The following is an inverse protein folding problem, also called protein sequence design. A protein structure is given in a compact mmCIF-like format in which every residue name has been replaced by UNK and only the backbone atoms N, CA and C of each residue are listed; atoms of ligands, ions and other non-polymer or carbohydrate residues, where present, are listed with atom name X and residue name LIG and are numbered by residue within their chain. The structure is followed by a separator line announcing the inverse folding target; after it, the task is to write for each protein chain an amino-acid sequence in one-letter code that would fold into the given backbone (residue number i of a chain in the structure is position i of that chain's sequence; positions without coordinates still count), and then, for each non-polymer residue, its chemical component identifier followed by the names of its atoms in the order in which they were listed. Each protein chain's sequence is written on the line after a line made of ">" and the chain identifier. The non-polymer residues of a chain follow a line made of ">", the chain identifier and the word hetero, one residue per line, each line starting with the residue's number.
data_IF_317947893331
#
_entry.id   IF_317947893331
#
_cell.length_a   1.000
_cell.length_b   1.000
_cell.length_c   1.000
_cell.angle_alpha   90.00
_cell.angle_beta   90.00
_cell.angle_gamma   90.00
#
_symmetry.space_group_name_H-M   'P 1'
#
loop_
_entity.id
_entity.type
_entity.pdbx_description
1 polymer ?
#
# COMPACT_ATOMS: atom_id res chain seq x y z
N UNK A 1 -7.89 8.38 -37.05
CA UNK A 1 -7.30 6.99 -37.34
C UNK A 1 -7.95 5.95 -36.27
N UNK A 2 -8.48 4.86 -36.54
CA UNK A 2 -9.04 4.16 -35.86
C UNK A 2 -7.77 3.66 -34.80
N UNK A 3 -8.35 3.74 -33.51
CA UNK A 3 -7.02 3.28 -32.37
C UNK A 3 -7.78 1.49 -32.13
N UNK A 4 -6.58 1.09 -32.77
CA UNK A 4 -6.62 -0.44 -32.71
C UNK A 4 -6.83 -1.01 -30.95
N UNK A 5 -7.60 -1.35 -30.61
CA UNK A 5 -7.79 -2.22 -29.49
C UNK A 5 -6.74 -2.84 -28.51
N UNK A 6 -5.64 -3.43 -30.01
CA UNK A 6 -4.62 -4.56 -29.27
C UNK A 6 -3.78 -3.57 -29.45
N UNK A 7 -3.32 -2.22 -30.06
CA UNK A 7 -2.28 -1.17 -29.46
C UNK A 7 -2.66 -0.83 -28.13
N UNK A 8 -3.28 -1.06 -27.24
CA UNK A 8 -3.77 -0.25 -26.11
C UNK A 8 -3.89 -1.20 -25.11
N UNK A 9 -3.36 -2.24 -24.84
CA UNK A 9 -3.76 -3.30 -23.60
C UNK A 9 -3.07 -2.40 -23.08
N UNK A 10 -3.74 -2.61 -21.78
CA UNK A 10 -3.39 -2.62 -20.26
C UNK A 10 -3.37 -3.64 -19.35
N UNK A 11 -1.65 -3.20 -18.51
CA UNK A 11 -1.39 -4.40 -17.28
C UNK A 11 -2.64 -5.17 -16.65
N UNK A 12 -3.39 -5.72 -16.18
CA UNK A 12 -4.13 -6.74 -15.68
C UNK A 12 -3.95 -6.47 -14.16
N UNK A 13 -4.88 -6.51 -13.27
CA UNK A 13 -4.36 -7.06 -11.96
C UNK A 13 -3.95 -8.21 -11.51
N UNK A 14 -3.13 -8.81 -11.06
CA UNK A 14 -2.41 -9.84 -10.92
C UNK A 14 -3.45 -11.13 -10.40
N UNK A 15 -3.40 -11.80 -11.22
CA UNK A 15 -4.42 -13.19 -11.17
C UNK A 15 -3.84 -14.65 -10.52
N UNK A 16 -4.34 -15.15 -9.20
CA UNK A 16 -4.00 -16.51 -8.97
C UNK A 16 -4.41 -17.73 -9.68
N UNK A 17 -5.37 -17.98 -10.70
CA UNK A 17 -5.23 -18.52 -11.73
C UNK A 17 -4.64 -18.72 -12.38
N UNK A 18 -4.34 -20.57 -12.75
CA UNK A 18 -3.59 -21.08 -13.63
C UNK A 18 -4.17 -21.25 -15.02
N UNK A 19 -4.04 -20.61 -15.94
CA UNK A 19 -4.63 -20.84 -17.14
C UNK A 19 -4.10 -22.82 -17.60
N UNK A 20 -4.06 -23.21 -17.24
CA UNK A 20 -4.25 -25.21 -17.35
C UNK A 20 -5.63 -25.51 -16.89
N UNK A 21 -5.87 -25.18 -15.80
CA UNK A 21 -6.73 -25.13 -15.02
C UNK A 21 -7.59 -24.53 -15.24
N UNK A 22 -7.69 -23.84 -16.48
CA UNK A 22 -9.39 -22.86 -16.60
C UNK A 22 -10.08 -23.90 -18.26
N UNK A 23 -11.38 -23.94 -18.07
CA UNK A 23 -12.33 -24.43 -19.23
C UNK A 23 -12.17 -24.29 -20.08
N UNK A 24 -11.81 -24.70 -21.24
CA UNK A 24 -12.53 -24.02 -22.98
C UNK A 24 -10.97 -24.65 -23.74
N UNK A 25 -10.94 -23.81 -24.53
CA UNK A 25 -10.00 -24.45 -25.74
C UNK A 25 -8.51 -23.56 -25.84
N UNK A 26 -7.43 -23.98 -26.60
CA UNK A 26 -6.12 -23.49 -26.94
C UNK A 26 -6.15 -21.40 -26.79
N UNK A 27 -7.46 -20.96 -27.59
CA UNK A 27 -7.70 -19.64 -27.96
C UNK A 27 -8.48 -18.95 -26.68
N UNK A 28 -9.53 -19.26 -26.43
CA UNK A 28 -10.78 -19.21 -25.15
C UNK A 28 -10.52 -20.17 -24.31
N UNK A 29 -10.78 -19.40 -22.78
CA UNK A 29 -10.71 -20.45 -22.10
C UNK A 29 -11.59 -19.59 -20.95
N UNK A 30 -12.29 -19.85 -19.91
CA UNK A 30 -13.14 -19.25 -19.12
C UNK A 30 -12.30 -19.38 -17.69
N UNK A 31 -12.18 -18.52 -16.91
CA UNK A 31 -11.28 -18.48 -15.73
C UNK A 31 -12.72 -18.51 -14.63
N UNK A 32 -12.84 -19.32 -13.70
CA UNK A 32 -13.63 -19.77 -12.16
C UNK A 32 -13.43 -18.70 -11.70
N UNK A 33 -12.45 -18.73 -11.33
CA UNK A 33 -12.08 -17.82 -10.46
C UNK A 33 -12.16 -15.91 -10.54
N UNK A 34 -12.12 -15.39 -11.82
CA UNK A 34 -12.57 -14.36 -11.90
C UNK A 34 -13.99 -14.08 -12.69
N UNK A 35 -14.21 -15.04 -13.47
CA UNK A 35 -15.84 -14.83 -14.07
C UNK A 35 -15.56 -14.23 -15.34
N UNK A 36 -14.10 -14.61 -16.46
CA UNK A 36 -13.87 -13.64 -17.45
C UNK A 36 -13.35 -14.66 -18.58
N UNK A 37 -13.86 -14.31 -19.35
CA UNK A 37 -13.39 -15.35 -21.00
C UNK A 37 -11.84 -14.75 -20.41
N UNK A 38 -10.60 -15.57 -21.05
CA UNK A 38 -9.19 -15.34 -20.96
C UNK A 38 -9.01 -15.78 -22.63
N UNK A 39 -8.44 -15.01 -23.26
CA UNK A 39 -7.80 -14.84 -24.36
C UNK A 39 -6.45 -15.66 -24.61
N UNK A 40 -5.75 -15.99 -25.40
CA UNK A 40 -4.49 -16.79 -25.59
C UNK A 40 -4.71 -15.97 -27.44
N UNK A 41 -3.80 -14.86 -27.21
CA UNK A 41 -3.93 -14.01 -28.80
C UNK A 41 -1.91 -14.40 -29.25
N UNK A 42 -1.56 -14.86 -28.40
CA UNK A 42 0.16 -15.44 -29.12
C UNK A 42 0.42 -16.28 -29.88
N UNK A 43 -0.49 -17.06 -30.73
CA UNK A 43 0.06 -18.00 -31.75
C UNK A 43 -1.14 -17.34 -32.48
N UNK A 44 -1.78 -15.77 -32.81
CA UNK A 44 -2.88 -15.34 -33.47
C UNK A 44 -2.13 -14.35 -34.46
N UNK A 45 -2.68 -14.01 -35.59
CA UNK A 45 -2.54 -13.22 -36.11
C UNK A 45 -3.58 -11.96 -35.59
N UNK A 46 -3.04 -10.22 -35.50
CA UNK A 46 -3.63 -9.38 -35.69
C UNK A 46 -5.73 -9.43 -36.19
N UNK A 47 -5.56 -9.90 -37.53
CA UNK A 47 -6.70 -10.16 -37.79
C UNK A 47 -7.63 -11.26 -37.16
N UNK A 48 -7.19 -12.12 -37.01
CA UNK A 48 -7.25 -13.28 -36.10
C UNK A 48 -7.57 -13.06 -34.96
N UNK A 49 -7.07 -12.27 -33.69
CA UNK A 49 -7.35 -11.50 -32.93
C UNK A 49 -8.48 -10.75 -32.49
N UNK A 50 -8.60 -9.84 -34.04
CA UNK A 50 -9.68 -9.14 -33.79
C UNK A 50 -10.61 -9.53 -33.96
N UNK A 51 -10.85 -10.70 -34.97
CA UNK A 51 -11.97 -11.54 -35.39
C UNK A 51 -12.60 -12.27 -34.55
N UNK A 52 -12.01 -12.77 -33.74
CA UNK A 52 -12.21 -13.39 -31.97
C UNK A 52 -12.51 -12.44 -30.96
N UNK A 53 -12.08 -11.55 -30.90
CA UNK A 53 -12.57 -10.66 -30.10
C UNK A 53 -14.35 -9.76 -30.50
N UNK A 54 -14.02 -9.74 -31.60
CA UNK A 54 -15.51 -9.12 -32.27
C UNK A 54 -16.61 -10.23 -31.95
N UNK A 55 -16.32 -11.57 -32.51
CA UNK A 55 -17.43 -12.62 -32.35
C UNK A 55 -17.95 -12.90 -31.20
N UNK A 56 -16.70 -12.99 -30.11
CA UNK A 56 -17.22 -13.16 -28.71
C UNK A 56 -17.84 -12.44 -27.72
N UNK A 57 -17.37 -10.74 -28.47
CA UNK A 57 -17.84 -9.79 -27.42
C UNK A 57 -18.91 -8.85 -28.33
N UNK A 58 -18.80 -9.04 -29.05
CA UNK A 58 -19.98 -8.87 -29.99
C UNK A 58 -19.26 -6.58 -30.31
N UNK A 59 -18.52 -6.44 -29.86
CA UNK A 59 -17.84 -5.06 -29.90
C UNK A 59 -16.49 -4.94 -29.72
N UNK A 60 -15.94 -4.12 -31.22
CA UNK A 60 -14.49 -3.88 -31.09
C UNK A 60 -13.64 -3.21 -30.29
N UNK A 61 -14.71 -2.33 -29.18
CA UNK A 61 -14.11 -1.65 -28.27
C UNK A 61 -13.87 -1.51 -27.05
N UNK A 62 -13.28 -2.96 -27.30
CA UNK A 62 -13.36 -3.61 -25.69
C UNK A 62 -11.62 -2.86 -25.18
N UNK A 63 -12.24 -2.58 -23.78
CA UNK A 63 -10.50 -2.55 -23.44
C UNK A 63 -9.99 -3.82 -22.96
N UNK A 64 -8.54 -3.83 -23.29
CA UNK A 64 -7.51 -5.27 -23.18
C UNK A 64 -6.77 -4.76 -21.73
N UNK A 65 -6.51 -6.23 -21.34
CA UNK A 65 -5.88 -6.13 -19.95
C UNK A 65 -5.11 -7.48 -20.18
N UNK A 66 -3.99 -7.46 -19.94
CA UNK A 66 -2.70 -8.33 -20.20
C UNK A 66 -2.27 -8.62 -18.77
N UNK A 67 -2.49 -10.19 -18.79
CA UNK A 67 -2.39 -10.99 -17.74
C UNK A 67 -0.33 -11.11 -17.59
N UNK A 68 0.05 -11.59 -16.32
CA UNK A 68 1.26 -12.14 -16.34
C UNK A 68 1.68 -12.91 -17.06
N UNK A 69 0.91 -13.88 -17.37
CA UNK A 69 1.30 -15.05 -18.34
C UNK A 69 0.54 -15.02 -19.52
N UNK A 70 1.04 -13.57 -19.95
CA UNK A 70 0.87 -12.76 -21.29
C UNK A 70 -0.64 -13.17 -22.09
N UNK A 71 -1.59 -13.76 -21.53
CA UNK A 71 -2.77 -13.92 -22.00
C UNK A 71 -3.39 -12.68 -21.93
N UNK A 72 -4.80 -12.39 -22.51
CA UNK A 72 -5.80 -11.06 -22.60
C UNK A 72 -6.91 -11.25 -21.79
N UNK A 73 -7.05 -10.02 -21.27
CA UNK A 73 -8.79 -9.96 -20.73
C UNK A 73 -9.59 -8.90 -20.86
N UNK A 74 -10.94 -8.81 -21.32
CA UNK A 74 -11.68 -7.67 -21.97
C UNK A 74 -11.93 -6.97 -20.40
N UNK A 75 -11.56 -7.21 -19.04
CA UNK A 75 -12.06 -6.17 -17.78
C UNK A 75 -10.61 -6.82 -16.70
N UNK A 76 -10.41 -5.65 -16.45
CA UNK A 76 -9.33 -6.01 -15.04
C UNK A 76 -9.73 -6.92 -13.92
N UNK A 77 -9.45 -7.77 -13.85
CA UNK A 77 -9.26 -8.93 -12.53
C UNK A 77 -9.80 -8.00 -11.65
N UNK A 78 -11.33 -8.76 -10.76
CA UNK A 78 -12.03 -7.89 -9.92
C UNK A 78 -10.70 -8.75 -9.10
N UNK A 79 -10.46 -10.14 -8.58
CA UNK A 79 -9.86 -10.56 -7.67
C UNK A 79 -8.34 -9.98 -7.11
N UNK A 80 -7.81 -9.97 -8.51
CA UNK A 80 -6.69 -9.55 -8.41
C UNK A 80 -7.12 -8.09 -7.75
N UNK A 81 -7.64 -7.09 -7.76
CA UNK A 81 -7.86 -6.28 -7.31
C UNK A 81 -8.13 -5.80 -6.23
N UNK A 82 -8.97 -6.65 -5.40
CA UNK A 82 -9.16 -7.38 -4.15
C UNK A 82 -8.03 -7.34 -3.19
N UNK A 83 -7.17 -8.42 -3.84
CA UNK A 83 -5.91 -8.50 -2.86
C UNK A 83 -5.37 -7.01 -3.03
N UNK A 84 -5.16 -6.47 -4.12
CA UNK A 84 -4.23 -5.49 -3.72
C UNK A 84 -4.79 -4.25 -3.01
N UNK A 85 -6.11 -4.12 -3.11
CA UNK A 85 -6.91 -3.13 -1.93
C UNK A 85 -6.55 -3.77 -0.43
N UNK A 86 -7.04 -4.65 -0.13
CA UNK A 86 -6.72 -5.70 1.27
C UNK A 86 -5.50 -5.26 1.71
N UNK A 87 -4.45 -5.47 1.16
CA UNK A 87 -2.63 -5.07 1.10
C UNK A 87 -2.75 -3.15 1.48
N UNK A 88 -2.96 -2.90 0.68
CA UNK A 88 -2.95 -1.41 0.76
C UNK A 88 -3.39 -1.04 1.55
N UNK A 89 -5.16 -0.94 2.02
CA UNK A 89 -5.78 -0.98 3.76
C UNK A 89 -5.21 -1.61 4.74
N UNK A 90 -4.08 -2.48 4.62
CA UNK A 90 -3.55 -2.97 6.15
C UNK A 90 -2.24 -2.23 6.15
N UNK A 91 -2.01 -2.07 5.36
CA UNK A 91 -0.53 -0.92 5.67
C UNK A 91 -0.56 0.71 5.63
N UNK A 92 -1.88 1.11 5.15
CA UNK A 92 -2.11 2.36 5.53
C UNK A 92 -2.87 2.43 7.33
N UNK A 93 -3.30 1.18 7.95
CA UNK A 93 -3.77 1.40 8.84
C UNK A 93 -2.61 1.20 9.77
N UNK A 94 -1.76 0.57 9.75
CA UNK A 94 -0.53 0.16 10.42
C UNK A 94 0.31 1.53 10.54
N UNK A 95 0.51 2.77 9.35
CA UNK A 95 1.10 3.96 8.95
C UNK A 95 -0.15 4.44 9.95
N UNK A 96 -1.33 4.69 9.99
CA UNK A 96 -2.22 5.45 10.70
C UNK A 96 -2.10 5.55 12.40
N UNK A 97 -2.04 4.29 12.92
CA UNK A 97 -1.56 3.54 14.20
C UNK A 97 -0.52 4.39 14.45
N UNK A 98 0.67 4.39 13.98
CA UNK A 98 1.98 4.61 14.29
C UNK A 98 1.88 6.13 14.46
N UNK A 99 1.63 7.23 13.80
CA UNK A 99 1.14 8.62 13.73
C UNK A 99 0.69 8.94 14.57
N UNK A 100 -1.05 8.53 14.83
CA UNK A 100 -1.89 8.77 15.85
C UNK A 100 -1.14 8.48 17.19
N UNK A 101 -0.60 7.46 17.65
CA UNK A 101 -0.13 6.93 18.64
C UNK A 101 1.21 7.99 18.62
N UNK A 102 2.23 8.21 17.99
CA UNK A 102 3.01 9.57 17.82
C UNK A 102 2.34 10.98 18.75
N UNK A 103 1.48 11.16 17.49
CA UNK A 103 1.09 12.49 18.11
C UNK A 103 0.34 12.33 19.08
N UNK A 104 -0.16 11.63 18.86
CA UNK A 104 -1.34 11.68 20.54
C UNK A 104 -0.40 11.42 21.78
N UNK A 105 0.56 10.44 22.01
CA UNK A 105 1.89 10.83 22.71
C UNK A 105 2.82 11.93 23.33
N UNK A 106 3.47 12.77 22.11
CA UNK A 106 3.28 13.84 22.19
C UNK A 106 2.48 14.95 22.70
N UNK A 107 1.12 15.30 22.35
CA UNK A 107 -0.09 16.13 23.07
C UNK A 107 0.33 15.28 24.32
N UNK A 108 -0.04 14.75 24.58
CA UNK A 108 -0.16 14.29 26.21
C UNK A 108 0.97 14.79 26.83
N UNK A 109 2.36 14.46 26.91
CA UNK A 109 3.50 14.71 27.19
C UNK A 109 3.51 16.70 27.53
N UNK A 110 2.62 16.97 26.25
CA UNK A 110 2.72 18.47 26.74
C UNK A 110 1.89 19.00 27.68
N UNK A 111 0.73 18.16 28.10
CA UNK A 111 0.35 18.33 28.85
C UNK A 111 0.43 18.47 30.33
N UNK A 112 1.67 17.44 30.71
CA UNK A 112 1.76 16.85 31.59
C UNK A 112 2.80 18.21 32.69
N UNK A 113 1.85 18.96 34.17
CA UNK A 113 2.74 19.52 34.44
C UNK A 113 3.92 19.03 35.21
N UNK A 114 4.82 19.96 34.79
CA UNK A 114 6.39 19.29 35.38
C UNK A 114 6.39 20.24 36.86
N UNK A 115 5.87 19.44 37.83
CA UNK A 115 5.92 19.86 38.86
C UNK A 115 7.63 20.06 39.79
N UNK A 116 8.43 21.26 39.19
CA UNK A 116 9.53 21.55 40.04
C UNK A 116 10.01 21.17 41.59
N UNK A 117 8.38 21.25 42.18
CA UNK A 117 8.41 21.64 43.73
C UNK A 117 9.43 20.91 44.65
N UNK A 118 9.57 19.45 43.55
CA UNK A 118 10.96 18.69 45.00
C UNK A 118 11.86 18.90 44.59
N UNK A 119 12.72 19.72 44.36
CA UNK A 119 14.20 19.87 43.78
C UNK A 119 14.04 20.59 44.84
N UNK A 120 13.68 21.95 45.43
CA UNK A 120 14.03 22.77 45.96
C UNK A 120 14.48 22.31 47.84
N UNK A 121 13.66 21.86 48.32
CA UNK A 121 13.98 20.50 49.36
C UNK A 121 15.18 20.23 50.11
N UNK A 122 16.59 20.26 49.27
CA UNK A 122 17.58 19.55 49.40
C UNK A 122 18.84 21.02 49.66
N UNK A 123 18.27 22.01 49.18
CA UNK A 123 19.53 22.90 49.10
C UNK A 123 19.54 24.00 50.29
N UNK A 124 20.21 23.17 51.39
CA UNK A 124 20.29 24.19 52.59
C UNK A 124 21.97 24.83 52.11
N UNK A 125 21.71 26.04 51.51
CA UNK A 125 23.04 27.15 51.68
C UNK A 125 23.81 27.01 53.12
N UNK A 126 24.74 26.27 52.93
CA UNK A 126 25.90 26.87 54.10
C UNK A 126 26.68 27.86 53.50
N UNK A 127 26.49 29.47 54.21
CA UNK A 127 27.24 30.88 54.16
C UNK A 127 28.48 30.56 54.88
N UNK A 128 29.35 30.70 53.67
CA UNK A 128 31.17 30.09 54.78
C UNK A 128 31.15 32.07 54.40
N UNK A 129 31.51 32.90 55.49
CA UNK A 129 31.47 34.59 55.27
C UNK A 129 33.39 34.10 55.04
N UNK A 130 33.62 35.21 53.79
CA UNK A 130 35.01 35.54 53.98
C UNK A 130 35.39 36.86 54.81
N UNK A 131 36.75 36.88 55.73
CA UNK A 131 37.19 37.32 55.54
C UNK A 131 36.66 38.44 57.24
N UNK A 132 36.83 38.04 58.44
CA UNK A 132 37.66 39.51 59.51
C UNK A 132 38.63 38.30 60.46
N UNK A 133 39.89 39.17 60.08
CA UNK A 133 41.09 38.74 61.85
C UNK A 133 40.64 38.53 62.43
N UNK A 134 40.77 37.27 63.42
CA UNK A 134 41.02 36.96 64.53
C UNK A 134 42.38 37.23 65.01
N UNK A 135 42.57 38.03 65.72
CA UNK A 135 43.67 38.34 67.01
C UNK A 135 43.06 38.24 68.47
N UNK A 136 43.76 38.18 69.39
CA UNK A 136 43.64 37.92 70.60
C UNK A 136 42.75 36.59 71.22
N UNK A 137 43.59 35.66 72.03
CA UNK A 137 44.33 35.79 72.92
C UNK A 137 44.86 34.77 73.81
N UNK A 138 45.61 34.67 74.19
CA UNK A 138 46.21 33.48 74.98
C UNK A 138 45.80 33.67 76.39
N UNK A 139 44.84 32.93 77.19
CA UNK A 139 45.38 32.46 79.09
C UNK A 139 44.32 31.24 79.14
#
# INVERSE_FOLDING_TARGET
>A
MKTNPLNHIKIASPCSADWNEMRGDKRKRYCSKCKLNVYNLSEMTQREAENLLFEEEGKMCVRLYRREDGTVITQNCPIGWQKIKQRASKIATAIFSLLAGFFGGVFAASQIPFDNSRLLRDVTVESEKPGLKKFVARV
#
